data_IF_424157790254
#
_entry.id   IF_424157790254
#
_cell.length_a   1.000
_cell.length_b   1.000
_cell.length_c   1.000
_cell.angle_alpha   90.00
_cell.angle_beta   90.00
_cell.angle_gamma   90.00
#
_symmetry.space_group_name_H-M   'P 1'
#
loop_
_entity.id
_entity.type
_entity.pdbx_description
1 polymer ?
#
# COMPACT_ATOMS: atom_id res chain seq x y z
N UNK A 1 15.50 17.51 9.35
CA UNK A 1 15.25 17.62 7.76
C UNK A 1 14.68 16.52 7.84
N UNK A 2 13.29 16.80 7.32
CA UNK A 2 12.49 15.26 6.73
C UNK A 2 12.52 15.48 5.07
N UNK A 3 13.62 14.28 5.09
CA UNK A 3 13.68 13.85 3.61
C UNK A 3 12.54 12.92 2.72
N UNK A 4 12.19 13.92 2.06
CA UNK A 4 11.14 13.28 0.79
C UNK A 4 11.20 12.13 -0.15
N UNK A 5 10.60 11.08 0.00
CA UNK A 5 11.21 9.97 -1.08
C UNK A 5 9.83 8.94 -1.63
N UNK A 6 10.47 8.06 -2.38
CA UNK A 6 9.26 7.38 -3.04
C UNK A 6 9.46 5.94 -2.46
N UNK A 7 9.04 5.12 -2.12
CA UNK A 7 8.95 3.70 -1.67
C UNK A 7 8.10 2.41 -2.81
N UNK A 8 8.85 2.32 -3.76
CA UNK A 8 7.89 1.17 -4.59
C UNK A 8 7.88 -0.13 -3.94
N UNK A 9 7.02 -1.03 -4.06
CA UNK A 9 7.12 -2.54 -4.15
C UNK A 9 7.16 -3.18 -5.28
N UNK A 10 7.84 -3.78 -5.87
CA UNK A 10 7.45 -4.64 -6.98
C UNK A 10 6.98 -6.18 -6.55
N UNK A 11 6.48 -7.10 -7.04
CA UNK A 11 6.20 -8.48 -7.30
C UNK A 11 5.96 -8.42 -8.53
N UNK A 12 6.75 -9.79 -8.54
CA UNK A 12 7.00 -10.15 -10.16
C UNK A 12 6.18 -12.20 -9.65
N UNK A 13 5.69 -12.26 -10.71
CA UNK A 13 4.61 -13.93 -10.10
C UNK A 13 4.98 -14.10 -12.13
N UNK A 14 4.53 -15.32 -11.63
CA UNK A 14 4.56 -16.21 -13.60
C UNK A 14 2.94 -16.57 -13.80
N UNK A 15 2.35 -16.24 -13.00
CA UNK A 15 0.74 -15.85 -12.98
C UNK A 15 0.30 -15.41 -11.61
N UNK A 16 -0.38 -14.11 -12.25
CA UNK A 16 -1.38 -13.14 -10.84
C UNK A 16 -2.41 -14.31 -10.05
N UNK A 17 -2.15 -14.13 -8.94
CA UNK A 17 -3.68 -14.78 -8.12
C UNK A 17 -3.93 -13.81 -7.10
N UNK A 18 -5.31 -14.03 -7.03
CA UNK A 18 -6.20 -13.10 -5.80
C UNK A 18 -5.04 -13.03 -4.42
N UNK A 19 -4.07 -13.94 -4.02
CA UNK A 19 -3.49 -13.78 -3.17
C UNK A 19 -2.17 -12.89 -2.88
N UNK A 20 -2.13 -12.93 -4.03
CA UNK A 20 -0.85 -11.64 -4.45
C UNK A 20 -1.10 -10.41 -4.29
N UNK A 21 -2.61 -9.71 -4.70
CA UNK A 21 -2.86 -8.68 -4.62
C UNK A 21 -3.02 -8.63 -2.60
N UNK A 22 -3.64 -9.36 -1.89
CA UNK A 22 -3.65 -9.21 -0.73
C UNK A 22 -2.23 -8.86 0.02
N UNK A 23 -1.32 -10.04 -0.57
CA UNK A 23 0.33 -9.40 -0.29
C UNK A 23 0.58 -8.22 -0.37
N UNK A 24 1.02 -8.11 -1.73
CA UNK A 24 1.25 -6.53 -2.18
C UNK A 24 0.75 -5.07 -1.35
N UNK A 25 -0.44 -5.29 -0.85
CA UNK A 25 -1.61 -4.30 -0.61
C UNK A 25 -1.02 -4.59 1.11
N UNK A 26 -0.36 -5.75 1.92
CA UNK A 26 -0.26 -5.40 3.12
C UNK A 26 1.50 -5.11 3.02
N UNK A 27 2.21 -5.30 2.30
CA UNK A 27 3.76 -4.60 2.02
C UNK A 27 3.27 -3.09 2.00
N UNK A 28 2.68 -2.73 0.88
CA UNK A 28 2.53 -0.97 0.73
C UNK A 28 2.08 -0.81 1.91
N UNK A 29 1.09 -0.86 2.83
CA UNK A 29 0.70 -1.13 3.71
C UNK A 29 1.75 -0.56 5.19
N UNK A 30 2.60 -1.45 5.37
CA UNK A 30 3.27 -2.13 6.23
C UNK A 30 4.56 -0.89 6.28
N UNK A 31 4.92 -0.43 4.68
CA UNK A 31 6.26 0.10 4.35
C UNK A 31 5.66 1.69 4.36
N UNK A 32 4.11 2.09 4.58
CA UNK A 32 3.79 3.87 4.85
C UNK A 32 3.82 3.57 6.28
N UNK A 33 3.48 2.30 6.73
CA UNK A 33 3.82 2.85 8.74
C UNK A 33 4.86 3.04 8.99
N UNK A 34 6.22 2.48 8.27
CA UNK A 34 7.52 2.34 8.52
C UNK A 34 8.91 3.40 8.34
N UNK A 35 7.57 4.50 7.45
CA UNK A 35 8.50 5.99 6.83
C UNK A 35 7.94 6.88 7.16
N UNK A 36 9.06 7.90 7.44
CA UNK A 36 8.63 8.96 7.86
C UNK A 36 7.56 9.62 7.27
N UNK A 37 7.45 11.45 7.63
CA UNK A 37 5.74 11.94 6.48
C UNK A 37 7.30 12.86 5.46
N UNK A 38 6.24 12.29 4.17
CA UNK A 38 6.73 12.98 2.94
C UNK A 38 7.19 12.18 1.99
N UNK A 39 7.09 10.58 2.53
CA UNK A 39 7.40 9.16 1.66
C UNK A 39 6.44 8.88 1.07
N UNK A 40 6.26 8.70 -0.24
CA UNK A 40 5.23 8.05 -0.82
C UNK A 40 5.13 6.42 -1.27
N UNK A 41 3.99 5.53 -1.15
CA UNK A 41 4.33 4.06 -1.39
C UNK A 41 3.51 3.72 -2.18
N UNK A 42 3.87 3.12 -3.20
CA UNK A 42 2.66 2.15 -4.36
C UNK A 42 3.59 0.78 -4.28
N UNK A 43 2.62 -0.26 -5.20
CA UNK A 43 2.77 -1.36 -5.11
C UNK A 43 2.37 -1.76 -6.72
N UNK A 44 3.01 -2.46 -6.91
CA UNK A 44 3.28 -3.12 -8.45
C UNK A 44 3.31 -4.50 -8.26
N UNK A 45 2.25 -5.15 -8.31
CA UNK A 45 1.67 -6.75 -9.09
C UNK A 45 1.88 -7.09 -10.78
N UNK A 46 3.03 -7.72 -11.55
CA UNK A 46 2.64 -7.84 -12.74
C UNK A 46 3.41 -9.38 -13.15
N UNK A 47 2.89 -9.85 -14.52
CA UNK A 47 3.35 -11.08 -15.07
C UNK A 47 4.57 -10.70 -15.82
N UNK A 48 4.73 -9.43 -16.19
CA UNK A 48 5.32 -8.60 -17.27
C UNK A 48 5.19 -9.09 -18.60
N UNK A 49 3.71 -9.92 -18.83
CA UNK A 49 3.08 -9.65 -20.14
C UNK A 49 1.87 -9.27 -20.06
N UNK A 50 0.64 -9.91 -19.63
CA UNK A 50 -0.34 -8.94 -19.64
C UNK A 50 -0.92 -8.46 -18.62
N UNK A 51 -0.26 -8.68 -17.39
CA UNK A 51 -1.41 -8.15 -16.02
C UNK A 51 -0.36 -7.00 -15.30
N UNK A 52 -0.67 -5.71 -15.14
CA UNK A 52 0.45 -4.70 -14.64
C UNK A 52 -0.88 -4.17 -13.68
N UNK A 53 -0.91 -4.43 -12.39
CA UNK A 53 -1.59 -3.50 -11.54
C UNK A 53 -0.90 -3.12 -10.54
N UNK A 54 -1.47 -1.33 -10.91
CA UNK A 54 -0.70 -0.58 -9.89
C UNK A 54 -1.15 -0.24 -8.51
N UNK A 55 -0.94 -0.82 -7.98
CA UNK A 55 -1.94 -0.03 -6.08
C UNK A 55 -1.09 0.99 -5.26
N UNK A 56 -2.07 1.84 -4.85
CA UNK A 56 -1.77 3.10 -4.36
C UNK A 56 -2.80 3.67 -3.43
N UNK A 57 -2.26 3.95 -2.29
CA UNK A 57 -3.34 4.16 -0.72
C UNK A 57 -3.34 6.08 -1.30
N UNK A 58 -4.72 6.07 -1.04
CA UNK A 58 -5.37 7.68 -1.07
C UNK A 58 -5.56 7.56 0.29
N UNK A 59 -4.85 8.30 1.06
CA UNK A 59 -5.22 8.68 2.30
C UNK A 59 -5.93 9.88 3.04
N UNK A 60 -7.21 10.85 2.22
CA UNK A 60 -7.79 11.45 2.15
C UNK A 60 -8.89 10.41 2.67
N UNK A 61 -9.38 9.93 1.40
CA UNK A 61 -10.91 8.87 1.49
C UNK A 61 -10.22 7.18 2.03
N UNK A 62 -9.02 7.27 2.74
CA UNK A 62 -8.32 6.40 3.30
C UNK A 62 -8.82 4.66 2.49
N UNK A 63 -8.18 4.77 1.20
CA UNK A 63 -8.49 3.93 -0.15
C UNK A 63 -7.74 3.49 -0.33
N UNK A 64 -7.32 2.03 -1.19
CA UNK A 64 -6.44 1.61 -2.01
C UNK A 64 -7.08 1.52 -3.21
N UNK A 65 -6.64 2.82 -4.12
CA UNK A 65 -7.24 2.59 -5.30
C UNK A 65 -6.10 1.70 -6.48
N UNK A 66 -6.44 1.20 -6.99
CA UNK A 66 -5.83 0.10 -8.23
C UNK A 66 -5.90 0.96 -9.66
N UNK A 67 -4.73 0.61 -10.62
CA UNK A 67 -4.93 0.79 -11.58
C UNK A 67 -4.47 -0.61 -12.33
N UNK A 68 -5.15 -1.54 -13.30
CA UNK A 68 -4.95 -2.34 -14.03
C UNK A 68 -4.58 -2.14 -15.66
N UNK A 69 -3.38 -2.63 -16.40
CA UNK A 69 -3.14 -2.44 -17.44
C UNK A 69 -2.82 -3.61 -18.16
N UNK A 70 -3.12 -3.68 -19.73
CA UNK A 70 -2.46 -5.14 -20.01
C UNK A 70 -1.37 -4.44 -21.30
N UNK A 71 -1.12 -3.29 -21.07
CA UNK A 71 -0.08 -2.59 -22.17
C UNK A 71 0.92 -2.39 -21.51
N UNK A 72 2.40 -3.62 -21.53
CA UNK A 72 3.64 -3.23 -20.94
C UNK A 72 4.50 -1.62 -21.27
N UNK A 73 4.10 -1.16 -22.21
CA UNK A 73 4.67 -0.05 -22.38
C UNK A 73 4.10 1.32 -21.54
N UNK A 74 2.56 1.59 -21.43
CA UNK A 74 1.93 2.20 -21.11
C UNK A 74 1.88 1.96 -19.63
N UNK A 75 2.18 0.90 -18.96
CA UNK A 75 2.27 0.44 -17.46
C UNK A 75 3.97 0.77 -17.21
N UNK A 76 4.74 0.61 -17.87
CA UNK A 76 5.98 1.14 -17.55
C UNK A 76 6.14 2.70 -17.69
N UNK A 77 5.53 3.84 -18.12
CA UNK A 77 5.07 4.82 -18.25
C UNK A 77 4.63 5.56 -16.82
N UNK A 78 3.34 4.89 -17.00
CA UNK A 78 2.96 5.38 -15.62
C UNK A 78 3.99 4.88 -14.44
N UNK A 79 4.47 3.99 -14.06
CA UNK A 79 5.32 3.34 -13.07
C UNK A 79 6.29 4.42 -12.94
N UNK A 80 7.15 4.86 -14.39
CA UNK A 80 8.12 5.95 -14.57
C UNK A 80 7.61 7.03 -14.20
N UNK A 81 6.39 7.63 -14.35
CA UNK A 81 5.51 9.13 -14.22
C UNK A 81 5.56 8.65 -12.28
N UNK A 82 4.99 7.35 -11.45
CA UNK A 82 4.46 7.36 -10.50
C UNK A 82 6.48 7.56 -9.55
N UNK A 83 7.23 6.71 -10.19
CA UNK A 83 8.23 7.33 -9.67
C UNK A 83 9.46 8.58 -9.95
N UNK A 84 8.71 9.42 -10.52
CA UNK A 84 9.48 10.89 -10.88
C UNK A 84 8.45 12.24 -10.20
N UNK A 85 9.04 13.10 -9.62
CA UNK A 85 8.51 14.46 -9.35
C UNK A 85 7.84 15.03 -10.68
N UNK A 86 7.37 15.95 -10.26
CA UNK A 86 6.26 16.87 -11.00
C UNK A 86 7.12 17.55 -12.33
N UNK A 87 8.24 17.41 -12.04
CA UNK A 87 9.59 17.66 -12.67
C UNK A 87 10.30 16.85 -14.02
N UNK A 88 9.68 15.84 -14.05
CA UNK A 88 9.99 14.71 -14.92
C UNK A 88 11.99 14.14 -14.78
N UNK A 89 12.25 14.44 -13.45
CA UNK A 89 13.03 13.84 -13.30
C UNK A 89 13.40 12.92 -12.81
N UNK A 90 14.71 11.86 -13.20
CA UNK A 90 14.29 10.20 -11.71
C UNK A 90 15.07 11.36 -10.93
N UNK A 91 14.18 10.34 -9.48
CA UNK A 91 14.02 11.24 -8.03
C UNK A 91 16.01 11.36 -7.97
N UNK A 92 16.36 12.12 -7.95
CA UNK A 92 17.38 12.40 -6.71
C UNK A 92 16.06 13.69 -6.47
N UNK A 93 16.32 13.71 -5.04
CA UNK A 93 14.98 14.54 -4.30
C UNK A 93 15.10 15.85 -4.35
N UNK A 94 13.80 16.44 -4.93
CA UNK A 94 13.90 17.94 -4.57
C UNK A 94 12.01 18.48 -5.09
N UNK A 95 10.94 17.81 -3.80
CA UNK A 95 10.31 18.77 -3.66
C UNK A 95 9.31 19.33 -4.70
N UNK A 96 7.61 18.64 -3.98
CA UNK A 96 6.55 19.06 -4.57
C UNK A 96 5.93 19.12 -2.99
N UNK A 97 4.87 20.07 -3.04
CA UNK A 97 4.60 20.25 -1.61
C UNK A 97 4.35 18.94 -0.41
N UNK A 98 4.35 19.49 0.75
CA UNK A 98 3.85 18.39 1.72
C UNK A 98 2.32 18.22 1.99
N UNK A 99 2.25 17.17 1.86
CA UNK A 99 0.25 17.07 2.28
C UNK A 99 0.11 17.58 3.80
N UNK A 100 0.19 18.51 3.39
CA UNK A 100 -0.28 20.05 4.66
C UNK A 100 -1.61 19.68 4.86
N UNK A 101 -1.50 19.15 6.42
CA UNK A 101 -2.54 20.35 7.45
C UNK A 101 -3.12 19.65 8.58
N UNK A 102 -2.68 18.26 7.86
CA UNK A 102 -3.45 17.34 9.71
C UNK A 102 -1.94 16.51 10.42
N UNK A 103 -0.98 16.49 9.79
CA UNK A 103 0.05 15.99 10.36
C UNK A 103 1.38 17.11 11.08
N UNK A 104 1.43 18.23 10.30
CA UNK A 104 1.87 19.12 10.89
C UNK A 104 1.97 20.00 12.09
N UNK A 105 0.71 19.43 13.10
CA UNK A 105 0.90 20.03 14.34
C UNK A 105 0.15 18.50 15.18
N UNK A 106 0.98 17.18 14.37
CA UNK A 106 0.86 16.21 15.35
C UNK A 106 2.73 15.79 15.51
N UNK A 107 3.07 15.30 17.14
CA UNK A 107 4.51 14.67 16.93
C UNK A 107 4.07 13.52 16.40
N UNK A 108 5.20 12.71 16.18
CA UNK A 108 6.07 11.47 15.41
C UNK A 108 5.16 10.48 16.11
N UNK A 109 5.20 10.49 17.30
CA UNK A 109 4.12 9.24 17.97
C UNK A 109 2.27 9.25 17.43
N UNK A 110 1.70 10.74 17.56
CA UNK A 110 0.88 10.63 16.92
C UNK A 110 0.39 10.70 15.85
N UNK A 111 1.47 11.14 15.15
CA UNK A 111 1.92 10.33 13.69
C UNK A 111 1.77 8.89 13.54
N UNK A 112 2.26 8.10 14.09
CA UNK A 112 2.23 6.65 14.03
C UNK A 112 0.99 5.95 14.97
N UNK A 113 0.14 6.30 15.47
CA UNK A 113 -0.98 6.25 16.34
C UNK A 113 -1.97 6.09 15.01
N UNK A 114 -1.93 7.25 14.46
CA UNK A 114 -3.07 8.14 13.60
C UNK A 114 -2.85 6.56 12.22
N UNK A 115 -1.68 6.62 11.72
CA UNK A 115 -1.71 6.16 10.56
C UNK A 115 -1.83 4.44 11.19
N UNK A 116 -1.53 3.86 12.18
CA UNK A 116 -2.35 2.91 12.82
C UNK A 116 -3.20 2.52 12.64
N UNK A 117 -4.19 3.58 13.36
CA UNK A 117 -5.63 3.56 13.39
C UNK A 117 -6.31 3.52 11.98
N UNK A 118 -5.89 4.18 11.30
CA UNK A 118 -6.25 4.67 10.10
C UNK A 118 -6.22 3.27 8.83
N UNK A 119 -4.83 2.65 9.02
CA UNK A 119 -4.42 1.10 8.62
C UNK A 119 -5.31 0.36 9.47
N UNK A 120 -6.04 0.11 10.58
CA UNK A 120 -6.35 -1.03 11.09
C UNK A 120 -8.10 -0.80 10.56
N UNK A 121 -8.38 0.27 10.73
CA UNK A 121 -10.08 0.80 10.06
C UNK A 121 -9.95 0.36 8.40
N UNK A 122 -8.80 0.49 7.89
CA UNK A 122 -8.68 -0.10 6.41
C UNK A 122 -8.97 -1.23 6.16
N UNK A 123 -8.29 -2.10 6.72
CA UNK A 123 -7.94 -3.84 7.05
C UNK A 123 -9.10 -3.99 7.85
N UNK A 124 -10.07 -3.73 8.83
CA UNK A 124 -10.83 -4.19 9.05
C UNK A 124 -12.23 -4.38 7.62
N UNK A 125 -12.53 -3.12 7.38
CA UNK A 125 -13.51 -2.99 6.26
C UNK A 125 -13.12 -3.29 4.80
N UNK A 126 -11.77 -3.80 4.40
CA UNK A 126 -11.45 -3.85 2.92
C UNK A 126 -11.99 -5.91 2.67
N UNK A 127 -12.99 -5.86 1.99
CA UNK A 127 -13.46 -7.23 1.99
C UNK A 127 -12.21 -8.55 1.46
N UNK A 128 -10.98 -7.94 1.24
CA UNK A 128 -9.95 -9.01 0.90
C UNK A 128 -8.89 -9.56 2.50
N UNK A 129 -9.48 -8.53 3.34
CA UNK A 129 -8.77 -8.55 4.50
C UNK A 129 -10.21 -9.10 5.82
N UNK A 130 -11.29 -9.66 5.04
CA UNK A 130 -12.25 -9.74 6.32
C UNK A 130 -12.11 -11.49 6.87
N UNK A 131 -11.21 -12.17 6.26
CA UNK A 131 -10.81 -13.41 6.55
C UNK A 131 -10.13 -13.36 7.93
N UNK A 132 -9.25 -12.14 8.21
CA UNK A 132 -8.16 -12.02 9.26
C UNK A 132 -9.20 -11.57 10.51
N UNK A 133 -10.25 -11.28 10.63
CA UNK A 133 -11.33 -11.11 11.54
C UNK A 133 -12.42 -11.92 11.69
N UNK A 134 -12.86 -12.98 10.98
CA UNK A 134 -13.14 -13.69 11.35
C UNK A 134 -12.71 -14.50 12.57
N UNK A 135 -14.03 -14.71 13.21
CA UNK A 135 -13.75 -15.65 14.79
C UNK A 135 -13.48 -17.14 14.06
N UNK A 136 -12.06 -17.91 15.25
CA UNK A 136 -11.66 -19.18 14.26
C UNK A 136 -12.62 -20.18 14.75
N UNK A 137 -13.23 -20.85 13.99
CA UNK A 137 -13.92 -22.24 13.77
C UNK A 137 -13.53 -22.95 14.53
N UNK A 138 -13.18 -23.14 16.10
CA UNK A 138 -12.69 -23.78 16.78
C UNK A 138 -13.81 -25.05 16.63
N UNK A 139 -12.78 -26.18 16.00
CA UNK A 139 -13.40 -27.62 16.04
C UNK A 139 -14.38 -27.94 17.69
N UNK A 140 -15.57 -28.52 17.57
CA UNK A 140 -16.42 -28.76 18.98
C UNK A 140 -15.54 -29.69 20.08
N UNK A 141 -15.29 -29.32 20.78
CA UNK A 141 -14.42 -29.98 21.50
C UNK A 141 -15.21 -31.14 21.88
N UNK A 142 -14.14 -32.20 21.37
CA UNK A 142 -14.49 -34.17 22.00
C UNK A 142 -14.73 -34.06 23.61
N UNK A 143 -15.74 -34.00 23.83
CA UNK A 143 -16.27 -34.20 25.62
C UNK A 143 -15.52 -35.89 25.47
N UNK A 144 -14.53 -35.82 26.19
CA UNK A 144 -13.72 -36.86 26.07
C UNK A 144 -14.75 -37.48 27.56
N UNK A 145 -15.96 -38.33 26.87
CA UNK A 145 -16.39 -39.10 28.63
C UNK A 145 -15.80 -40.05 29.16
N UNK A 146 -15.05 -39.98 30.10
CA UNK A 146 -14.99 -41.04 30.81
C UNK A 146 -15.56 -41.75 31.67
#
# INVERSE_FOLDING_TARGET
MIKAGIRVIIELRKEVKDRDTAQVILQMISADIMIHDGIKVFGVLTDLNSTWNIYYYWIEDKQILTITLSNRKKALEIISKMSTDNNGNSVDVKVSEPMKDVYDQMDEDEIHRHKLYSIFKLLKYNPLFSNMYAKPQYPPQQKDYA
#
